data_IF_068384030513
#
_entry.id   IF_068384030513
#
_cell.length_a   1.000
_cell.length_b   1.000
_cell.length_c   1.000
_cell.angle_alpha   90.00
_cell.angle_beta   90.00
_cell.angle_gamma   90.00
#
_symmetry.space_group_name_H-M   'P 1'
#
loop_
_entity.id
_entity.type
_entity.pdbx_description
1 polymer ?
#
# COMPACT_ATOMS: atom_id res chain seq x y z
N UNK A 1 -2.06 -17.26 2.59
CA UNK A 1 -1.36 -16.45 2.82
C UNK A 1 0.04 -16.62 2.77
N UNK A 2 0.58 -15.68 2.11
CA UNK A 2 2.35 -16.67 1.81
C UNK A 2 2.93 -15.28 2.36
N UNK A 3 4.01 -16.21 3.20
CA UNK A 3 4.71 -15.28 3.85
C UNK A 3 6.44 -15.33 3.40
N UNK A 4 6.82 -14.54 3.24
CA UNK A 4 8.38 -14.35 2.71
C UNK A 4 9.43 -14.01 3.66
N UNK A 5 9.95 -14.78 4.45
CA UNK A 5 10.78 -14.39 5.93
C UNK A 5 12.25 -14.50 5.23
N UNK A 6 12.67 -13.73 4.10
CA UNK A 6 14.01 -13.83 3.92
C UNK A 6 14.32 -12.50 2.81
N UNK A 7 15.53 -12.31 3.00
CA UNK A 7 15.68 -10.72 1.74
C UNK A 7 15.59 -11.12 0.82
N UNK A 8 14.62 -10.11 0.14
CA UNK A 8 14.14 -10.15 -1.74
C UNK A 8 14.61 -9.29 -2.46
N UNK A 9 15.04 -9.43 -4.02
CA UNK A 9 16.06 -8.76 -5.10
C UNK A 9 15.42 -7.69 -4.79
N UNK A 10 15.44 -6.83 -5.46
CA UNK A 10 14.87 -5.06 -5.72
C UNK A 10 14.11 -5.25 -6.92
N UNK A 11 14.57 -6.24 -7.91
CA UNK A 11 13.66 -6.54 -9.12
C UNK A 11 12.36 -7.47 -8.49
N UNK A 12 12.55 -8.38 -8.01
CA UNK A 12 11.83 -9.46 -7.31
C UNK A 12 10.26 -8.38 -6.35
N UNK A 13 11.24 -7.58 -5.51
CA UNK A 13 10.37 -6.59 -5.09
C UNK A 13 9.66 -5.57 -5.88
N UNK A 14 10.25 -4.82 -7.09
CA UNK A 14 9.46 -3.88 -7.94
C UNK A 14 9.04 -5.15 -8.92
N UNK A 15 8.44 -6.05 -9.10
CA UNK A 15 7.89 -6.76 -9.92
C UNK A 15 6.62 -7.48 -8.72
N UNK A 16 6.92 -7.93 -7.84
CA UNK A 16 5.61 -7.72 -6.48
C UNK A 16 4.86 -6.38 -6.53
N UNK A 17 5.46 -5.40 -6.49
CA UNK A 17 4.82 -4.28 -6.24
C UNK A 17 3.77 -3.90 -7.50
N UNK A 18 4.70 -3.99 -8.45
CA UNK A 18 4.02 -3.96 -10.22
C UNK A 18 2.23 -4.58 -10.74
N UNK A 19 2.41 -6.24 -9.65
CA UNK A 19 1.17 -6.84 -9.83
C UNK A 19 0.47 -7.02 -8.93
N UNK A 20 1.03 -6.45 -7.46
CA UNK A 20 -0.36 -6.24 -6.63
C UNK A 20 -1.44 -5.50 -6.53
N UNK A 21 -2.97 -5.85 -6.23
CA UNK A 21 -4.06 -4.75 -6.43
C UNK A 21 -4.05 -3.38 -5.11
N UNK A 22 -3.38 -4.14 -3.98
CA UNK A 22 -3.26 -3.02 -3.05
C UNK A 22 -1.88 -3.01 -2.63
N UNK A 23 -1.29 -2.25 -1.78
CA UNK A 23 -0.12 -2.43 -0.90
C UNK A 23 -1.01 -1.58 0.53
N UNK A 24 -0.21 -2.74 1.07
CA UNK A 24 -0.75 -2.28 3.36
C UNK A 24 0.37 -1.62 3.92
N UNK A 25 0.43 -0.48 4.18
CA UNK A 25 1.70 0.06 5.49
C UNK A 25 0.56 0.62 6.55
N UNK A 26 0.92 -0.20 7.42
CA UNK A 26 -0.22 -0.18 8.47
C UNK A 26 0.87 0.31 9.71
N UNK A 27 1.93 0.82 9.92
CA UNK A 27 2.98 1.49 11.13
C UNK A 27 1.88 2.44 11.93
N UNK A 28 2.41 1.36 13.25
CA UNK A 28 1.93 3.09 14.75
C UNK A 28 2.76 3.43 14.65
N UNK A 29 3.74 3.63 13.92
CA UNK A 29 4.51 4.96 14.25
C UNK A 29 5.88 4.77 13.42
N UNK A 30 6.11 5.64 12.36
CA UNK A 30 7.24 5.62 11.76
C UNK A 30 7.55 7.11 10.90
N UNK A 31 8.90 7.55 10.83
CA UNK A 31 9.03 9.12 10.40
C UNK A 31 9.28 9.05 8.81
N UNK A 32 8.99 7.92 7.96
CA UNK A 32 9.30 8.41 6.96
C UNK A 32 9.13 7.15 5.84
N UNK A 33 7.84 6.66 4.95
CA UNK A 33 7.58 5.53 4.83
C UNK A 33 8.33 5.59 3.30
N UNK A 34 9.67 4.92 3.10
CA UNK A 34 10.28 5.01 1.76
C UNK A 34 9.66 4.11 0.44
N UNK A 35 9.11 2.88 1.45
CA UNK A 35 8.55 1.85 1.05
C UNK A 35 6.91 2.16 0.16
N UNK A 36 6.05 3.07 0.70
CA UNK A 36 5.27 3.78 -0.07
C UNK A 36 5.46 4.54 -1.06
N UNK A 37 6.74 5.18 -1.92
CA UNK A 37 7.15 5.74 -2.55
C UNK A 37 7.67 4.34 -3.67
N UNK A 38 8.64 4.28 -3.19
CA UNK A 38 8.83 2.37 -4.31
C UNK A 38 7.52 1.94 -4.85
N UNK A 39 6.57 1.62 -4.13
CA UNK A 39 5.21 1.12 -4.18
C UNK A 39 4.47 2.04 -5.43
N UNK A 40 4.50 3.66 -5.60
CA UNK A 40 3.66 4.32 -5.92
C UNK A 40 4.59 4.63 -7.30
N UNK A 41 5.93 4.12 -7.44
CA UNK A 41 6.42 4.46 -8.81
C UNK A 41 6.52 3.31 -9.75
N UNK A 42 5.87 2.44 -9.13
CA UNK A 42 5.90 0.77 -9.55
C UNK A 42 4.22 0.93 -9.99
N UNK A 43 3.47 1.26 -9.47
CA UNK A 43 1.84 1.63 -10.07
C UNK A 43 1.85 2.21 -11.45
N UNK A 44 2.49 2.78 -12.44
CA UNK A 44 2.66 3.40 -13.78
C UNK A 44 1.25 2.71 -14.52
N UNK A 45 1.36 1.50 -14.41
CA UNK A 45 -0.19 1.01 -15.11
C UNK A 45 -0.79 0.58 -14.71
N UNK A 46 -0.85 -0.08 -13.17
CA UNK A 46 -1.88 -1.07 -12.91
C UNK A 46 -2.60 0.21 -12.06
N UNK A 47 -2.33 0.80 -11.62
CA UNK A 47 -3.04 2.04 -10.63
C UNK A 47 -3.61 1.10 -9.42
N UNK A 48 -2.49 0.54 -8.71
CA UNK A 48 -3.01 -0.34 -7.51
C UNK A 48 -3.04 0.77 -6.14
N UNK A 49 -3.94 0.28 -5.48
CA UNK A 49 -4.20 1.36 -4.20
C UNK A 49 -3.33 1.10 -3.06
N UNK A 50 -3.01 2.06 -2.62
CA UNK A 50 -1.99 2.16 -1.24
C UNK A 50 -2.65 2.67 -0.54
N UNK A 51 -3.18 1.69 0.93
CA UNK A 51 -3.71 2.02 2.45
C UNK A 51 -2.40 1.98 3.15
N UNK A 52 -2.68 3.14 3.71
CA UNK A 52 -1.63 4.00 4.33
C UNK A 52 -1.89 4.18 6.18
N UNK A 53 -1.30 4.35 6.72
CA UNK A 53 -1.46 4.40 7.99
C UNK A 53 -1.27 5.67 8.49
N UNK A 54 -2.58 6.64 9.26
CA UNK A 54 -1.97 7.93 9.46
C UNK A 54 -0.87 8.15 10.48
N UNK A 55 -0.39 7.34 10.92
CA UNK A 55 1.13 7.14 11.82
C UNK A 55 2.25 7.14 11.35
N UNK A 56 2.03 6.66 9.69
CA UNK A 56 3.45 6.92 8.75
C UNK A 56 3.51 8.47 8.19
N UNK A 57 4.90 8.26 8.24
CA UNK A 57 5.78 9.87 8.46
C UNK A 57 5.54 9.55 6.54
N UNK A 58 5.41 10.80 5.28
CA UNK A 58 5.34 10.59 3.73
C UNK A 58 3.30 10.66 4.14
N UNK A 59 2.60 11.04 4.67
CA UNK A 59 0.90 10.83 4.30
C UNK A 59 1.45 11.88 3.69
N UNK A 60 1.39 13.03 4.09
CA UNK A 60 1.31 14.62 3.37
C UNK A 60 2.00 14.78 1.73
N UNK A 61 3.01 14.12 1.53
CA UNK A 61 3.09 13.28 0.62
C UNK A 61 2.70 12.45 -0.52
N UNK A 62 1.72 11.87 -0.06
CA UNK A 62 0.74 10.47 -0.80
C UNK A 62 -0.70 10.72 -0.81
N UNK A 63 -1.01 11.61 -1.55
CA UNK A 63 -2.59 12.17 -1.47
C UNK A 63 -3.65 11.65 -1.69
N UNK A 64 -3.13 10.64 -2.67
CA UNK A 64 -4.50 9.81 -3.47
C UNK A 64 -3.94 8.43 -2.77
N UNK A 65 -3.44 8.23 -1.22
CA UNK A 65 -3.73 7.23 -0.59
C UNK A 65 -4.67 7.04 0.32
N UNK A 66 -5.12 5.97 0.17
CA UNK A 66 -6.51 5.28 1.28
C UNK A 66 -5.93 5.92 2.89
N UNK A 67 -5.88 6.79 3.55
CA UNK A 67 -5.33 6.78 4.82
C UNK A 67 -6.25 6.46 5.69
N UNK A 68 -5.58 5.12 6.54
CA UNK A 68 -6.14 4.21 7.72
C UNK A 68 -5.51 4.81 9.21
N UNK A 69 -6.50 4.60 10.21
CA UNK A 69 -6.15 4.08 11.23
C UNK A 69 -6.21 3.04 11.79
N UNK A 70 -4.75 2.37 12.01
CA UNK A 70 -4.48 1.18 11.69
C UNK A 70 -4.91 0.04 13.47
N UNK A 71 -5.59 1.08 14.34
CA UNK A 71 -6.47 0.77 15.42
C UNK A 71 -7.60 0.85 14.97
N UNK A 72 -8.09 1.47 13.96
CA UNK A 72 -9.82 1.18 14.02
C UNK A 72 -10.33 0.00 12.82
N UNK A 73 -9.97 -1.30 13.02
CA UNK A 73 -10.12 -2.11 12.63
C UNK A 73 -11.43 -2.61 11.32
N UNK A 74 -12.64 -1.76 11.60
CA UNK A 74 -13.88 -1.89 10.85
C UNK A 74 -13.26 -1.01 9.91
N UNK A 75 -12.40 0.71 9.57
CA UNK A 75 -12.63 1.07 8.78
C UNK A 75 -11.82 0.36 7.92
N UNK A 76 -10.43 -0.05 8.72
CA UNK A 76 -9.28 -0.78 7.64
C UNK A 76 -9.95 -1.53 6.96
N UNK A 77 -11.00 -2.90 7.71
CA UNK A 77 -11.25 -3.78 6.58
C UNK A 77 -12.14 -2.85 5.70
N UNK A 78 -12.92 -2.18 5.59
CA UNK A 78 -13.29 -0.81 4.49
C UNK A 78 -12.77 -0.73 3.62
N UNK A 79 -11.68 -0.36 4.18
CA UNK A 79 -10.44 -0.02 2.70
C UNK A 79 -9.78 -0.69 2.08
N UNK A 80 -9.45 -2.03 3.01
CA UNK A 80 -8.86 -3.44 2.41
C UNK A 80 -9.76 -3.79 1.27
N UNK A 81 -11.36 -3.56 1.88
CA UNK A 81 -12.48 -4.29 0.91
C UNK A 81 -12.72 -3.20 -0.59
N UNK A 82 -12.31 -2.22 -0.39
CA UNK A 82 -12.41 -0.93 -1.66
C UNK A 82 -11.41 -0.91 -2.35
N UNK A 83 -10.01 -1.58 -1.87
CA UNK A 83 -9.12 -1.99 -2.56
C UNK A 83 -9.00 -2.94 -3.91
N UNK A 84 -10.23 -4.33 -3.66
CA UNK A 84 -10.29 -4.99 -4.36
C UNK A 84 -11.49 -4.73 -5.45
N UNK A 85 -12.29 -3.78 -5.10
CA UNK A 85 -13.86 -3.06 -5.83
C UNK A 85 -12.92 -2.72 -7.07
N UNK A 86 -12.17 -1.16 -6.27
CA UNK A 86 -11.54 0.19 -7.38
C UNK A 86 -10.77 -0.51 -8.37
N UNK A 87 -10.03 -1.59 -8.59
CA UNK A 87 -9.16 -1.93 -9.16
C UNK A 87 -9.49 -2.47 -10.36
N UNK A 88 -10.89 -3.01 -10.50
CA UNK A 88 -11.46 -3.78 -11.24
C UNK A 88 -11.98 -2.24 -12.25
N UNK A 89 -12.41 -1.26 -12.11
CA UNK A 89 -13.14 -0.55 -13.03
C UNK A 89 -12.26 0.46 -13.88
N UNK A 90 -11.02 0.59 -13.36
CA UNK A 90 -9.98 1.56 -14.22
C UNK A 90 -9.22 0.78 -15.62
N UNK A 91 -10.00 -0.79 -15.75
CA UNK A 91 -9.89 -1.56 -16.82
C UNK A 91 -10.92 -1.31 -18.28
#
# INVERSE_FOLDING_TARGET
>A
VYLLFNSVSKTELAALYAVVDACVISSIRYGFNVVSMEYVACQQRRHGLLVFSEFAGAVDTLPDAVIVNPWDTEKFADALHRSFSETRSWN
#
